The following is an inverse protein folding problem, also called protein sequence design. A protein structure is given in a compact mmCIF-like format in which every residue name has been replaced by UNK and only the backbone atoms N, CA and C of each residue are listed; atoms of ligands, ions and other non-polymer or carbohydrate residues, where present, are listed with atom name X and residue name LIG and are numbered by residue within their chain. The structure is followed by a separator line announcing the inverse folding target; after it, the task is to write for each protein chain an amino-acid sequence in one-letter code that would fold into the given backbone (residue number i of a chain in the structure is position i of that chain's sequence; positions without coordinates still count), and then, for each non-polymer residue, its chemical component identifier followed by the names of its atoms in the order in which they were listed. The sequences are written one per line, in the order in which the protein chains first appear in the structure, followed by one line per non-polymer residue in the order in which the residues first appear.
data_IF_884277049505
#
_entry.id   IF_884277049505
#
_cell.length_a   1.000
_cell.length_b   1.000
_cell.length_c   1.000
_cell.angle_alpha   90.00
_cell.angle_beta   90.00
_cell.angle_gamma   90.00
#
_symmetry.space_group_name_H-M   'P 1'
#
loop_
_entity.id
_entity.type
_entity.pdbx_description
1 polymer ?
#
# COMPACT_ATOMS: atom_id res chain seq x y z
N UNK A 1 -25.24 9.84 29.49
CA UNK A 1 -24.89 10.45 27.77
C UNK A 1 -24.92 8.86 27.37
N UNK A 2 -25.92 8.49 26.57
CA UNK A 2 -25.51 7.30 25.51
C UNK A 2 -24.49 7.54 24.76
N UNK A 3 -22.96 7.25 24.90
CA UNK A 3 -21.74 7.09 24.34
C UNK A 3 -22.03 6.48 22.49
N UNK A 4 -22.10 7.61 21.79
CA UNK A 4 -22.62 7.94 20.67
C UNK A 4 -21.32 7.15 20.01
N UNK A 5 -20.65 5.98 19.64
CA UNK A 5 -19.80 5.69 19.11
C UNK A 5 -19.33 6.24 17.54
N UNK A 6 -18.39 6.67 17.92
CA UNK A 6 -17.77 7.87 16.45
C UNK A 6 -16.81 6.48 15.53
N UNK A 7 -17.22 6.75 14.39
CA UNK A 7 -16.94 6.09 12.96
C UNK A 7 -16.05 7.09 12.72
N UNK A 8 -13.95 6.71 12.43
CA UNK A 8 -13.72 7.46 12.00
C UNK A 8 -12.72 6.64 10.91
N UNK A 9 -12.38 7.50 9.47
CA UNK A 9 -12.07 7.14 8.31
C UNK A 9 -10.64 7.63 8.16
N UNK A 10 -9.24 6.98 8.14
CA UNK A 10 -8.19 7.93 8.51
C UNK A 10 -6.95 6.88 8.22
N UNK A 11 -5.87 7.40 7.40
CA UNK A 11 -5.03 6.06 7.39
C UNK A 11 -4.24 5.76 8.30
N UNK A 12 -3.62 4.60 8.85
CA UNK A 12 -3.01 3.83 9.61
C UNK A 12 -2.66 4.69 10.46
N UNK A 13 -1.37 4.98 10.09
CA UNK A 13 -0.57 5.97 10.69
C UNK A 13 -1.18 6.97 11.63
N UNK A 14 -2.13 7.26 10.91
CA UNK A 14 -3.09 8.66 11.80
C UNK A 14 -3.78 7.87 12.74
N UNK A 15 -3.58 6.62 13.06
CA UNK A 15 -4.79 5.95 14.07
C UNK A 15 -4.39 6.21 15.57
N UNK A 16 -2.87 6.55 16.21
CA UNK A 16 -2.56 6.32 17.40
C UNK A 16 -2.19 8.01 17.23
N UNK A 17 -2.48 8.94 16.97
CA UNK A 17 -2.68 10.67 16.99
C UNK A 17 -3.70 10.76 16.97
N UNK A 18 -4.79 10.39 16.33
CA UNK A 18 -6.38 10.58 16.51
C UNK A 18 -6.96 10.27 17.56
N UNK A 19 -6.33 8.92 17.97
CA UNK A 19 -7.17 8.23 19.13
C UNK A 19 -6.60 9.21 20.92
N UNK A 20 -5.11 9.79 20.40
CA UNK A 20 -4.81 10.76 21.65
C UNK A 20 -5.57 11.78 21.68
N UNK A 21 -5.67 12.42 20.45
CA UNK A 21 -6.39 13.73 19.91
C UNK A 21 -7.83 13.48 20.93
N UNK A 22 -8.94 12.85 20.43
CA UNK A 22 -9.80 12.57 21.19
C UNK A 22 -9.99 12.21 22.97
N UNK A 23 -8.89 11.52 23.03
CA UNK A 23 -8.99 11.04 24.41
C UNK A 23 -8.50 12.34 25.38
N UNK A 24 -7.72 13.23 24.39
CA UNK A 24 -7.28 14.20 25.67
C UNK A 24 -8.46 15.15 25.72
N UNK A 25 -9.69 15.13 24.67
CA UNK A 25 -11.08 15.60 25.29
C UNK A 25 -11.53 15.41 26.00
N UNK A 26 -11.84 13.57 25.67
CA UNK A 26 -12.82 12.45 26.50
C UNK A 26 -11.99 11.28 26.67
N UNK A 27 -12.02 11.06 27.36
CA UNK A 27 -10.78 9.86 27.87
C UNK A 27 -11.95 8.60 27.92
N UNK A 28 -13.52 8.54 27.40
CA UNK A 28 -14.22 7.49 27.52
C UNK A 28 -14.91 7.86 26.33
N UNK A 29 -14.23 8.44 25.42
CA UNK A 29 -14.83 8.20 23.79
C UNK A 29 -14.83 6.60 22.96
N UNK A 30 -15.65 6.51 22.80
CA UNK A 30 -15.76 5.31 21.90
C UNK A 30 -15.70 5.39 20.42
N UNK A 31 -14.39 5.52 20.24
CA UNK A 31 -14.16 5.53 18.72
C UNK A 31 -13.69 4.57 17.98
N UNK A 32 -14.45 3.80 16.89
CA UNK A 32 -14.00 3.00 16.02
C UNK A 32 -13.15 3.90 14.70
N UNK A 33 -11.71 3.16 14.13
CA UNK A 33 -10.96 3.45 13.51
C UNK A 33 -10.71 2.94 12.28
N UNK A 34 -10.95 3.43 11.05
CA UNK A 34 -10.74 2.79 10.21
C UNK A 34 -10.18 3.16 8.79
N UNK A 35 -8.99 2.18 8.48
CA UNK A 35 -8.79 2.82 7.06
C UNK A 35 -9.16 2.21 6.10
N UNK A 36 -9.00 3.24 4.37
CA UNK A 36 -9.43 2.86 3.32
C UNK A 36 -8.72 1.35 2.83
N UNK A 37 -7.89 1.16 3.39
CA UNK A 37 -7.73 -0.51 2.43
C UNK A 37 -8.18 -1.47 2.90
N UNK A 38 -8.69 -1.26 4.66
CA UNK A 38 -9.46 -2.46 5.38
C UNK A 38 -10.71 -1.92 5.16
N UNK A 39 -11.13 -0.93 4.41
CA UNK A 39 -12.86 -0.83 3.94
C UNK A 39 -12.51 -1.16 2.44
N UNK A 40 -11.80 -0.81 1.98
CA UNK A 40 -11.70 -1.79 0.42
C UNK A 40 -11.79 -3.37 0.40
N UNK A 41 -11.03 -4.22 1.47
CA UNK A 41 -10.56 -5.82 1.52
C UNK A 41 -12.05 -5.80 2.09
N UNK A 42 -12.51 -4.64 3.36
CA UNK A 42 -13.99 -5.55 3.47
C UNK A 42 -15.20 -5.94 2.33
N UNK A 43 -15.23 -5.11 1.42
CA UNK A 43 -15.68 -5.20 0.43
C UNK A 43 -15.34 -6.57 -0.84
N UNK A 44 -13.99 -6.64 -0.76
CA UNK A 44 -13.66 -7.38 -2.13
C UNK A 44 -12.65 -8.89 -1.30
N UNK A 45 -12.34 -8.62 0.23
CA UNK A 45 -11.63 -9.71 0.50
C UNK A 45 -9.65 -9.29 0.23
N UNK A 46 -9.07 -9.96 1.33
CA UNK A 46 -7.42 -10.40 1.01
C UNK A 46 -7.42 -11.08 -0.75
N UNK A 47 -6.64 -10.26 -1.44
CA UNK A 47 -6.38 -10.84 -2.89
C UNK A 47 -6.22 -12.57 -3.24
N UNK A 48 -7.42 -13.34 -3.32
CA UNK A 48 -7.29 -14.43 -2.98
C UNK A 48 -5.92 -15.04 -4.79
N UNK A 49 -5.24 -15.71 -4.17
CA UNK A 49 -4.47 -16.13 -5.35
C UNK A 49 -4.79 -16.68 -6.58
N UNK A 50 -6.39 -17.59 -5.79
CA UNK A 50 -6.76 -18.45 -6.79
C UNK A 50 -7.43 -17.45 -7.69
N UNK A 51 -8.58 -16.10 -7.42
CA UNK A 51 -8.96 -15.88 -8.53
C UNK A 51 -7.91 -15.41 -9.38
N UNK A 52 -6.85 -14.70 -8.96
CA UNK A 52 -5.75 -13.78 -9.73
C UNK A 52 -5.53 -15.07 -10.80
N UNK A 53 -5.59 -16.41 -10.45
CA UNK A 53 -5.43 -17.29 -11.42
C UNK A 53 -6.15 -17.78 -12.63
N UNK A 54 -8.09 -17.88 -11.80
CA UNK A 54 -8.38 -17.98 -12.86
C UNK A 54 -9.00 -16.61 -14.07
N UNK A 55 -8.52 -15.57 -13.51
CA UNK A 55 -8.48 -14.44 -14.42
C UNK A 55 -7.18 -14.77 -15.51
N UNK A 56 -5.78 -15.03 -14.76
CA UNK A 56 -5.10 -15.18 -15.83
C UNK A 56 -5.32 -16.12 -16.27
N UNK A 57 -6.05 -17.24 -16.72
CA UNK A 57 -6.40 -17.88 -17.37
C UNK A 57 -7.42 -17.97 -18.35
N UNK A 58 -8.57 -17.27 -17.50
CA UNK A 58 -9.90 -16.32 -17.99
C UNK A 58 -9.51 -15.52 -19.43
N UNK A 59 -8.83 -14.73 -19.28
CA UNK A 59 -8.19 -13.83 -19.92
C UNK A 59 -6.81 -13.49 -20.62
N UNK A 60 -6.33 -15.09 -20.47
CA UNK A 60 -5.08 -15.07 -21.30
C UNK A 60 -3.91 -13.31 -20.70
N UNK A 61 -3.97 -13.35 -19.21
CA UNK A 61 -2.88 -12.70 -19.17
C UNK A 61 -2.15 -12.59 -18.06
N UNK A 62 -0.97 -11.78 -17.65
CA UNK A 62 -0.37 -12.01 -16.89
C UNK A 62 -0.89 -11.44 -15.49
N UNK A 63 -0.31 -12.09 -14.56
CA UNK A 63 -0.89 -11.62 -13.29
C UNK A 63 -0.99 -10.13 -12.49
N UNK A 64 0.20 -8.95 -13.17
CA UNK A 64 0.08 -7.82 -13.04
C UNK A 64 -1.19 -7.56 -13.35
N UNK A 65 -1.56 -7.67 -14.71
CA UNK A 65 -2.88 -7.47 -15.14
C UNK A 65 -3.88 -8.15 -14.53
N UNK A 66 -3.81 -9.09 -14.30
CA UNK A 66 -4.88 -10.09 -13.24
C UNK A 66 -5.42 -9.34 -12.34
N UNK A 67 -4.49 -9.06 -11.56
CA UNK A 67 -4.09 -8.00 -10.36
C UNK A 67 -5.51 -6.28 -10.40
N UNK A 68 -4.42 -5.96 -11.47
CA UNK A 68 -5.31 -4.56 -11.75
C UNK A 68 -6.54 -4.94 -12.34
N UNK A 69 -7.32 -6.06 -13.09
CA UNK A 69 -8.44 -6.06 -13.27
C UNK A 69 -9.23 -6.83 -11.92
N UNK A 70 -8.65 -7.37 -11.29
CA UNK A 70 -9.02 -7.85 -9.79
C UNK A 70 -9.84 -6.99 -8.97
N UNK A 71 -8.77 -5.96 -8.84
CA UNK A 71 -8.96 -4.60 -7.93
C UNK A 71 -10.05 -3.64 -8.84
N UNK A 72 -10.23 -3.04 -10.02
CA UNK A 72 -11.29 -2.80 -10.64
C UNK A 72 -12.86 -3.57 -10.56
N UNK A 73 -13.23 -4.78 -10.82
CA UNK A 73 -13.95 -5.43 -10.66
C UNK A 73 -15.33 -5.06 -9.33
N UNK A 74 -14.45 -4.96 -8.02
CA UNK A 74 -15.40 -4.27 -7.24
C UNK A 74 -16.06 -2.60 -7.91
N UNK A 75 -15.83 -2.25 -8.34
CA UNK A 75 -16.80 -0.78 -8.97
C UNK A 75 -17.16 -1.10 -10.15
N UNK A 76 -17.26 -1.90 -10.58
CA UNK A 76 -18.37 -2.50 -11.80
C UNK A 76 -19.71 -2.65 -11.14
N UNK A 77 -20.29 -1.36 -12.16
CA UNK A 77 -21.92 -1.37 -12.15
C UNK A 77 -22.60 -2.04 -13.18
N UNK A 78 -23.41 -2.37 -13.53
CA UNK A 78 -24.44 -2.52 -14.79
C UNK A 78 -25.46 -1.12 -15.54
N UNK A 79 -24.84 0.01 -14.77
CA UNK A 79 -25.23 1.20 -15.19
C UNK A 79 -25.24 1.57 -16.46
N UNK A 80 -23.27 1.19 -16.79
CA UNK A 80 -22.43 1.93 -17.58
C UNK A 80 -22.47 1.14 -19.58
N UNK A 81 -22.76 1.56 -20.10
CA UNK A 81 -22.53 1.37 -21.29
C UNK A 81 -21.44 1.31 -22.20
N UNK A 82 -20.51 0.62 -21.77
CA UNK A 82 -19.07 0.04 -21.73
C UNK A 82 -18.69 -1.12 -22.36
N UNK A 83 -18.08 -1.45 -23.58
CA UNK A 83 -17.95 -2.65 -23.85
C UNK A 83 -16.96 -3.79 -23.41
N UNK A 84 -16.06 -2.85 -22.55
CA UNK A 84 -15.11 -2.92 -21.37
C UNK A 84 -15.69 -3.60 -19.81
N UNK A 85 -16.47 -2.43 -19.86
CA UNK A 85 -17.29 -3.02 -18.25
C UNK A 85 -18.33 -3.98 -18.59
N UNK A 86 -19.01 -3.93 -19.53
CA UNK A 86 -19.47 -5.20 -19.61
C UNK A 86 -18.98 -6.44 -19.58
N UNK A 87 -17.87 -6.24 -20.17
CA UNK A 87 -16.75 -7.55 -20.05
C UNK A 87 -16.07 -7.77 -18.74
N UNK A 88 -15.85 -6.97 -17.99
CA UNK A 88 -15.16 -7.18 -16.96
C UNK A 88 -16.68 -7.81 -15.61
N UNK A 89 -18.11 -7.09 -15.76
CA UNK A 89 -19.16 -7.95 -15.62
C UNK A 89 -19.43 -9.04 -15.49
N UNK A 90 -18.77 -9.65 -16.68
CA UNK A 90 -18.55 -11.33 -16.50
C UNK A 90 -17.89 -12.38 -15.91
N UNK A 91 -16.30 -11.52 -15.81
CA UNK A 91 -15.33 -11.83 -15.14
C UNK A 91 -15.57 -11.81 -13.90
N UNK A 92 -16.62 -10.67 -12.93
CA UNK A 92 -16.78 -10.23 -11.78
C UNK A 92 -17.95 -11.88 -11.57
N UNK A 93 -19.14 -12.29 -12.50
CA UNK A 93 -19.92 -12.79 -12.41
C UNK A 93 -19.56 -14.65 -12.71
N UNK A 94 -18.56 -14.71 -13.22
CA UNK A 94 -17.67 -16.19 -13.19
C UNK A 94 -16.79 -16.21 -11.70
N UNK A 95 -15.77 -15.34 -11.10
CA UNK A 95 -15.16 -15.54 -10.28
C UNK A 95 -16.30 -15.38 -8.85
N UNK A 96 -17.30 -14.71 -8.93
CA UNK A 96 -18.27 -15.19 -8.04
C UNK A 96 -19.02 -16.30 -7.86
N UNK A 97 -19.74 -16.87 -9.14
CA UNK A 97 -20.32 -18.12 -9.23
C UNK A 97 -18.98 -19.16 -8.68
N UNK A 98 -17.56 -19.12 -8.79
CA UNK A 98 -16.65 -19.60 -8.35
C UNK A 98 -16.41 -19.76 -6.66
N UNK A 99 -17.30 -18.96 -5.96
CA UNK A 99 -16.91 -18.80 -4.48
C UNK A 99 -15.85 -17.78 -4.20
N UNK A 100 -15.11 -17.67 -5.20
CA UNK A 100 -13.38 -16.90 -4.88
C UNK A 100 -13.67 -15.25 -4.58
N UNK A 101 -14.95 -15.10 -4.88
CA UNK A 101 -15.17 -13.55 -4.28
C UNK A 101 -16.11 -14.16 -3.11
N UNK A 102 -15.22 -14.05 -1.78
CA UNK A 102 -15.69 -14.17 -0.24
C UNK A 102 -15.75 -12.66 0.23
N UNK A 103 -16.59 -12.31 1.39
CA UNK A 103 -17.13 -11.12 1.63
C UNK A 103 -17.05 -11.22 2.98
N UNK A 104 -16.42 -9.92 3.89
CA UNK A 104 -16.87 -10.27 5.29
C UNK A 104 -17.79 -9.67 5.25
N UNK A 105 -18.92 -10.47 6.09
CA UNK A 105 -20.45 -9.71 6.02
C UNK A 105 -20.59 -9.31 7.14
N UNK A 106 -19.66 -8.35 7.87
CA UNK A 106 -20.02 -7.81 9.52
C UNK A 106 -18.95 -6.51 9.28
N UNK A 107 -18.05 -6.64 8.39
CA UNK A 107 -17.19 -5.19 8.31
C UNK A 107 -18.18 -4.41 7.84
N UNK A 108 -18.42 -4.81 6.61
CA UNK A 108 -19.58 -3.70 5.89
C UNK A 108 -20.90 -3.40 6.70
N UNK A 109 -21.49 -3.67 7.29
CA UNK A 109 -22.12 -3.83 8.70
C UNK A 109 -21.47 -3.33 9.93
N UNK A 110 -20.61 -2.73 9.88
CA UNK A 110 -19.70 -2.26 10.68
C UNK A 110 -20.31 -0.54 10.69
N UNK A 111 -20.83 -0.52 9.69
CA UNK A 111 -20.92 1.55 9.06
C UNK A 111 -21.40 1.66 8.24
N UNK A 112 -22.58 0.84 7.67
CA UNK A 112 -23.48 0.73 6.78
C UNK A 112 -24.90 1.67 7.61
N UNK A 113 -25.22 2.77 6.92
CA UNK A 113 -25.79 4.02 7.15
C UNK A 113 -25.58 5.14 8.36
N UNK A 114 -24.25 4.99 8.84
CA UNK A 114 -23.64 5.81 10.06
C UNK A 114 -23.32 6.52 9.27
N UNK A 115 -23.03 7.95 10.60
CA UNK A 115 -22.48 9.05 10.14
C UNK A 115 -20.43 8.80 10.31
N UNK A 116 -20.08 8.92 9.54
CA UNK A 116 -18.53 8.32 9.63
C UNK A 116 -17.63 10.30 9.33
N UNK A 117 -16.70 10.31 10.39
CA UNK A 117 -15.76 11.37 9.68
C UNK A 117 -14.48 11.00 9.41
N UNK A 118 -14.15 11.92 7.98
CA UNK A 118 -12.78 11.29 7.34
C UNK A 118 -11.62 12.05 7.78
N UNK A 119 -10.23 11.53 7.73
CA UNK A 119 -9.11 12.29 8.34
C UNK A 119 -7.99 11.75 7.51
N UNK A 120 -7.38 12.96 6.95
CA UNK A 120 -5.90 12.33 6.27
C UNK A 120 -6.19 12.16 4.55
N UNK A 121 -7.91 12.15 4.20
CA UNK A 121 -7.92 11.82 3.04
C UNK A 121 -8.79 12.56 1.72
N UNK A 122 -8.58 12.71 0.90
CA UNK A 122 -8.94 13.80 0.20
C UNK A 122 -10.39 14.03 -0.17
N UNK A 123 -10.84 15.16 -0.10
CA UNK A 123 -12.54 15.24 -0.89
C UNK A 123 -12.34 14.65 -2.47
N UNK A 124 -11.21 14.47 -3.05
CA UNK A 124 -11.04 14.51 -4.28
C UNK A 124 -11.09 12.57 -4.82
N UNK A 125 -11.07 11.77 -3.43
CA UNK A 125 -10.93 10.74 -3.64
C UNK A 125 -12.17 10.00 -3.83
N UNK A 126 -13.00 9.87 -5.22
CA UNK A 126 -13.69 9.27 -5.71
C UNK A 126 -13.85 7.70 -5.35
N UNK A 127 -13.28 7.07 -5.41
CA UNK A 127 -13.16 5.59 -4.70
C UNK A 127 -13.69 5.47 -3.20
N UNK A 128 -12.91 6.03 -2.11
CA UNK A 128 -13.23 6.26 -0.49
C UNK A 128 -15.25 6.76 -0.74
N UNK A 129 -15.34 7.96 -1.45
CA UNK A 129 -16.47 8.39 -1.73
C UNK A 129 -17.64 7.70 -2.64
N UNK A 130 -17.26 6.77 -3.39
CA UNK A 130 -18.11 5.63 -4.44
C UNK A 130 -18.96 4.63 -2.79
N UNK A 131 -17.96 4.14 -2.52
CA UNK A 131 -17.51 3.57 -1.23
C UNK A 131 -18.74 3.18 -0.32
N UNK A 132 -18.35 4.99 0.24
CA UNK A 132 -19.52 5.47 1.52
C UNK A 132 -21.27 5.72 0.93
N UNK A 133 -21.09 6.13 -0.29
CA UNK A 133 -22.62 6.17 -0.89
C UNK A 133 -23.35 5.28 -0.47
N UNK A 134 -22.35 4.02 -1.69
CA UNK A 134 -23.02 2.91 -1.52
C UNK A 134 -23.65 2.03 -0.32
N UNK A 135 -22.38 2.37 1.06
CA UNK A 135 -22.89 1.77 1.96
C UNK A 135 -23.97 3.07 2.95
N UNK A 136 -24.37 3.93 2.16
CA UNK A 136 -25.58 4.84 2.70
C UNK A 136 -24.98 5.88 3.94
N UNK A 137 -23.89 5.73 3.83
CA UNK A 137 -23.31 6.42 4.85
C UNK A 137 -23.05 7.80 4.88
N UNK A 138 -24.08 8.48 5.83
CA UNK A 138 -23.31 10.88 5.55
C UNK A 138 -21.67 10.49 6.70
N UNK A 139 -20.91 11.43 5.67
CA UNK A 139 -19.74 11.69 5.86
C UNK A 139 -19.37 12.71 5.52
N UNK A 140 -18.24 13.30 6.62
CA UNK A 140 -18.32 14.40 6.65
C UNK A 140 -16.30 14.57 6.37
N UNK A 141 -15.52 15.55 5.34
CA UNK A 141 -14.43 15.58 5.26
C UNK A 141 -13.85 16.65 6.43
N UNK A 142 -12.74 16.05 7.24
CA UNK A 142 -11.99 17.37 8.13
C UNK A 142 -10.94 17.54 7.29
N UNK A 143 -11.16 18.50 6.54
CA UNK A 143 -9.05 19.23 6.19
C UNK A 143 -9.34 20.07 6.97
N UNK A 144 -8.26 19.64 7.77
CA UNK A 144 -7.52 21.16 8.29
C UNK A 144 -7.14 22.36 7.35
N UNK A 145 -7.96 23.19 7.72
CA UNK A 145 -7.71 24.74 6.97
C UNK A 145 -5.91 25.77 6.98
N UNK A 146 -5.50 25.33 8.18
CA UNK A 146 -4.25 25.75 8.95
C UNK A 146 -3.08 25.16 8.38
N UNK A 147 -2.42 25.73 7.19
CA UNK A 147 -0.60 25.07 7.58
C UNK A 147 0.28 25.84 8.58
N UNK A 148 0.36 25.20 10.13
CA UNK A 148 1.31 25.79 10.18
C UNK A 148 2.99 26.68 9.48
N UNK A 149 2.29 27.80 9.32
CA UNK A 149 3.89 28.52 8.94
C UNK A 149 4.99 27.97 9.48
N UNK A 150 5.91 27.91 9.08
CA UNK A 150 7.10 26.90 9.51
C UNK A 150 7.91 26.12 8.99
N UNK A 151 7.77 25.72 7.77
CA UNK A 151 8.73 25.04 7.21
C UNK A 151 10.00 25.66 6.50
N UNK A 152 10.82 25.40 6.68
CA UNK A 152 12.29 25.68 6.87
C UNK A 152 12.59 25.11 5.32
N UNK A 153 12.72 25.83 4.34
CA UNK A 153 13.08 25.22 2.98
C UNK A 153 14.57 25.44 2.94
N UNK A 154 15.36 24.18 2.99
CA UNK A 154 16.73 24.06 2.75
C UNK A 154 17.54 23.81 1.35
N UNK A 155 18.04 24.22 0.45
CA UNK A 155 18.69 23.19 -0.52
C UNK A 155 19.96 22.83 -0.37
N UNK A 156 20.44 22.35 -1.74
CA UNK A 156 21.61 21.11 -1.20
C UNK A 156 22.21 21.01 -2.77
N UNK A 157 23.66 20.83 -2.64
CA UNK A 157 24.40 20.41 -3.89
C UNK A 157 23.86 18.97 -4.37
N UNK A 158 23.45 17.83 -3.61
CA UNK A 158 23.59 16.85 -3.61
C UNK A 158 22.68 16.15 -2.49
N UNK A 159 22.60 15.10 -2.97
CA UNK A 159 21.40 14.00 -2.16
C UNK A 159 22.27 13.68 -1.43
N UNK A 160 23.60 13.27 -1.09
CA UNK A 160 24.56 13.00 -0.01
C UNK A 160 24.41 13.90 0.84
N UNK A 161 24.59 15.04 0.40
CA UNK A 161 24.86 16.43 1.59
C UNK A 161 23.28 16.38 2.34
N UNK A 162 22.39 16.17 1.63
CA UNK A 162 21.16 16.80 2.09
C UNK A 162 21.03 15.74 3.06
N UNK A 163 20.89 14.25 2.59
CA UNK A 163 20.63 12.92 3.96
C UNK A 163 21.57 13.33 5.18
N UNK A 164 22.84 13.99 4.89
CA UNK A 164 24.34 14.55 5.91
C UNK A 164 23.01 15.04 7.11
N UNK A 165 22.61 16.06 6.49
CA UNK A 165 22.26 17.26 7.04
C UNK A 165 20.63 16.78 7.89
N UNK A 166 20.07 16.15 7.31
CA UNK A 166 18.77 15.72 7.72
C UNK A 166 19.31 13.95 9.19
N UNK A 167 20.17 13.66 8.91
CA UNK A 167 20.78 12.78 9.56
C UNK A 167 21.43 13.58 10.92
N UNK A 168 21.74 14.91 11.02
CA UNK A 168 22.58 15.87 12.25
C UNK A 168 21.39 16.11 12.34
N UNK A 169 20.12 16.64 11.80
CA UNK A 169 19.30 17.27 12.70
C UNK A 169 18.02 16.29 13.55
N UNK A 170 18.11 15.12 13.41
CA UNK A 170 17.43 14.29 13.56
C UNK A 170 18.15 13.64 14.90
N UNK A 171 19.59 13.41 15.06
CA UNK A 171 20.62 13.28 16.14
C UNK A 171 20.24 14.46 17.04
N UNK A 172 20.55 15.69 16.81
CA UNK A 172 19.92 16.58 17.57
C UNK A 172 18.62 16.85 18.45
N UNK A 173 17.42 16.80 17.81
CA UNK A 173 15.96 16.45 18.19
C UNK A 173 16.30 15.04 19.28
N UNK A 174 17.07 13.96 19.01
CA UNK A 174 17.12 12.31 20.03
C UNK A 174 18.25 13.18 21.00
N UNK A 175 19.09 13.90 20.87
CA UNK A 175 19.88 14.49 22.28
C UNK A 175 18.98 14.98 22.66
N UNK A 176 17.88 15.90 22.29
CA UNK A 176 17.15 17.14 22.88
C UNK A 176 15.81 15.72 23.73
N UNK A 177 16.02 14.94 23.55
CA UNK A 177 15.14 13.57 24.26
C UNK A 177 13.77 13.36 23.65
N UNK A 178 13.65 13.81 21.98
CA UNK A 178 12.14 13.71 21.78
C UNK A 178 12.33 11.77 21.25
N UNK A 179 11.60 11.52 21.08
CA UNK A 179 11.17 10.10 20.99
C UNK A 179 11.42 9.62 19.43
N UNK A 180 12.07 8.22 19.43
CA UNK A 180 11.97 7.60 17.99
C UNK A 180 10.67 7.68 17.37
N UNK A 181 9.59 7.41 18.01
CA UNK A 181 8.13 7.17 17.30
C UNK A 181 7.70 8.77 16.97
N UNK A 182 8.31 9.92 17.49
CA UNK A 182 7.85 11.01 17.23
C UNK A 182 8.37 11.57 15.90
N UNK A 183 9.78 11.13 15.64
CA UNK A 183 10.42 11.52 14.22
C UNK A 183 10.33 10.35 13.00
N UNK A 184 9.81 11.23 12.08
CA UNK A 184 9.49 10.73 10.86
C UNK A 184 10.60 11.62 9.51
N UNK A 185 11.13 10.59 8.78
CA UNK A 185 11.59 10.83 7.39
C UNK A 185 10.22 10.54 6.49
N UNK A 186 10.00 11.55 5.63
CA UNK A 186 9.29 11.36 4.23
C UNK A 186 10.35 11.58 3.07
N UNK A 187 10.42 10.21 2.09
CA UNK A 187 11.05 10.42 1.08
C UNK A 187 10.27 9.16 -0.21
N UNK A 188 10.24 10.00 -0.95
CA UNK A 188 9.35 9.14 -2.14
C UNK A 188 10.42 8.55 -3.38
N UNK A 189 11.72 9.11 -3.25
CA UNK A 189 13.08 8.43 -3.88
C UNK A 189 13.77 7.34 -3.71
N UNK A 190 13.47 6.24 -3.89
CA UNK A 190 14.58 5.08 -3.39
C UNK A 190 15.63 5.49 -3.69
N UNK A 191 16.46 6.32 -4.31
CA UNK A 191 17.83 6.66 -4.48
C UNK A 191 18.45 7.80 -2.60
N UNK A 192 17.17 7.59 -2.18
CA UNK A 192 17.95 8.38 -0.59
C UNK A 192 17.95 7.01 -0.07
N UNK A 193 17.70 5.96 -0.14
CA UNK A 193 17.45 4.64 0.88
C UNK A 193 18.90 4.14 0.76
N UNK A 194 19.63 4.20 0.73
CA UNK A 194 20.73 3.70 0.16
C UNK A 194 21.63 4.50 1.25
N UNK A 195 21.65 5.72 0.74
CA UNK A 195 22.38 6.75 1.89
C UNK A 195 21.84 7.02 3.20
N UNK A 196 20.42 7.06 3.42
CA UNK A 196 19.98 6.91 4.95
C UNK A 196 20.57 5.33 5.60
N UNK A 197 20.46 4.49 5.20
CA UNK A 197 21.02 2.92 5.36
C UNK A 197 22.52 3.32 5.92
N UNK A 198 23.17 3.36 4.53
CA UNK A 198 24.41 3.35 5.14
C UNK A 198 25.40 4.48 6.25
N UNK A 199 24.54 5.60 6.20
CA UNK A 199 25.35 6.68 7.20
C UNK A 199 24.43 6.57 8.49
N UNK A 200 22.91 5.96 8.45
CA UNK A 200 22.19 5.84 9.63
C UNK A 200 23.26 4.75 10.85
N UNK A 201 24.08 3.96 10.67
CA UNK A 201 25.25 3.33 11.55
C UNK A 201 26.22 4.61 11.72
N UNK A 202 26.67 5.61 11.31
CA UNK A 202 27.40 6.42 12.18
C UNK A 202 27.06 7.54 13.07
N UNK A 203 25.28 7.61 12.87
CA UNK A 203 24.56 8.35 13.68
C UNK A 203 24.17 8.05 15.10
N UNK A 204 24.76 6.10 15.29
CA UNK A 204 23.89 5.07 16.60
C UNK A 204 22.45 5.21 16.86
N UNK A 205 21.76 5.76 15.77
CA UNK A 205 20.28 5.21 15.71
C UNK A 205 20.01 4.35 14.36
N UNK A 206 18.71 3.91 14.47
CA UNK A 206 18.29 3.03 13.13
C UNK A 206 17.10 3.87 12.49
N UNK A 207 16.91 3.67 11.53
CA UNK A 207 16.10 3.92 10.54
C UNK A 207 15.05 2.78 9.87
N UNK A 208 13.96 2.41 10.07
CA UNK A 208 13.00 1.69 9.72
C UNK A 208 12.74 2.00 7.97
N UNK A 209 14.01 2.03 7.10
CA UNK A 209 13.97 1.97 6.33
C UNK A 209 13.28 0.73 5.28
N UNK A 210 12.20 0.70 4.10
CA UNK A 210 11.37 0.07 3.80
C UNK A 210 12.56 -0.41 2.29
N UNK A 211 13.18 -1.21 3.34
CA UNK A 211 13.75 -1.81 2.18
C UNK A 211 13.31 -2.82 1.65
N UNK A 212 12.37 -3.17 0.73
CA UNK A 212 11.29 -3.89 -0.03
C UNK A 212 12.18 -4.52 -0.68
N UNK A 213 13.54 -5.27 -0.17
CA UNK A 213 14.03 -6.64 -1.20
C UNK A 213 13.23 -7.73 -1.38
N UNK A 214 12.96 -7.71 -2.54
CA UNK A 214 12.13 -8.87 -3.08
C UNK A 214 13.02 -10.31 -3.06
N UNK A 215 12.08 -11.58 -3.33
CA UNK A 215 12.97 -12.61 -3.57
C UNK A 215 13.44 -12.74 -4.75
N UNK A 216 13.43 -11.95 -6.12
CA UNK A 216 13.97 -11.78 -6.79
C UNK A 216 15.43 -10.75 -7.04
N UNK A 217 15.87 -10.09 -6.22
CA UNK A 217 16.86 -9.54 -5.64
C UNK A 217 17.66 -10.22 -5.32
N UNK A 218 17.73 -11.48 -4.84
CA UNK A 218 18.00 -12.39 -4.22
C UNK A 218 19.46 -13.23 -5.04
N UNK A 219 20.76 -13.64 -4.68
CA UNK A 219 21.17 -14.74 -5.73
C UNK A 219 20.54 -15.82 -5.66
N UNK A 220 19.93 -16.73 -4.00
CA UNK A 220 19.52 -18.00 -4.11
C UNK A 220 18.18 -17.97 -5.21
N UNK A 221 17.29 -16.82 -5.32
CA UNK A 221 16.00 -16.61 -6.14
C UNK A 221 16.88 -16.89 -7.49
N UNK A 222 18.31 -16.57 -7.98
CA UNK A 222 18.31 -16.72 -9.38
C UNK A 222 18.12 -18.46 -9.79
N UNK A 223 19.05 -19.02 -8.38
CA UNK A 223 19.10 -20.53 -8.37
C UNK A 223 18.12 -21.23 -8.50
N UNK A 224 16.69 -20.74 -7.79
CA UNK A 224 15.61 -21.62 -7.81
C UNK A 224 15.20 -21.46 -9.21
N UNK A 225 15.06 -20.20 -9.99
CA UNK A 225 14.50 -19.92 -11.10
C UNK A 225 15.16 -20.65 -12.43
N UNK A 226 16.79 -20.78 -12.15
CA UNK A 226 17.69 -21.98 -13.01
C UNK A 226 17.29 -23.47 -12.80
N UNK A 227 16.76 -23.72 -11.84
CA UNK A 227 16.60 -25.39 -11.36
C UNK A 227 14.89 -25.18 -11.58
N UNK A 228 14.21 -24.33 -11.64
CA UNK A 228 13.24 -24.72 -12.54
C UNK A 228 12.67 -24.92 -13.93
N UNK A 229 13.53 -23.50 -14.86
CA UNK A 229 13.67 -23.86 -15.98
C UNK A 229 14.21 -25.31 -16.39
N UNK A 230 15.22 -25.70 -15.75
CA UNK A 230 16.23 -26.71 -16.33
C UNK A 230 15.29 -28.02 -15.57
N UNK A 231 14.82 -28.25 -15.32
CA UNK A 231 13.61 -29.16 -14.50
C UNK A 231 12.26 -29.48 -14.60
N UNK A 232 11.54 -28.39 -14.76
CA UNK A 232 10.40 -28.01 -15.21
C UNK A 232 9.56 -28.76 -14.10
N UNK A 233 10.05 -29.27 -13.09
CA UNK A 233 9.45 -29.48 -11.69
C UNK A 233 9.29 -28.75 -10.29
N UNK A 234 8.58 -28.62 -10.07
CA UNK A 234 8.51 -28.09 -8.53
C UNK A 234 8.79 -28.73 -7.14
N UNK A 235 8.72 -30.28 -7.93
CA UNK A 235 9.61 -30.99 -6.40
C UNK A 235 11.27 -31.28 -6.41
N UNK A 236 12.11 -31.16 -7.66
CA UNK A 236 12.75 -30.47 -7.37
C UNK A 236 13.49 -29.30 -7.16
N UNK A 237 12.78 -28.42 -7.19
CA UNK A 237 12.61 -27.14 -6.39
C UNK A 237 12.27 -26.92 -5.40
N UNK A 238 11.56 -27.51 -4.56
CA UNK A 238 10.99 -28.01 -3.07
C UNK A 238 12.58 -28.30 -2.81
N UNK A 239 13.00 -29.49 -3.03
CA UNK A 239 14.26 -30.18 -3.16
C UNK A 239 15.62 -29.36 -2.87
N UNK A 240 16.14 -28.49 -3.70
CA UNK A 240 16.94 -27.38 -3.95
C UNK A 240 16.78 -26.21 -2.56
N UNK A 241 15.62 -26.16 -2.37
CA UNK A 241 15.06 -24.71 -1.58
C UNK A 241 15.58 -25.22 -0.16
N UNK A 242 15.73 -26.95 0.37
CA UNK A 242 15.84 -27.47 1.13
C UNK A 242 17.17 -27.13 1.83
N UNK A 243 18.14 -27.27 0.89
CA UNK A 243 19.50 -27.58 0.92
C UNK A 243 20.02 -25.94 0.73
N UNK A 244 19.37 -25.51 0.34
CA UNK A 244 20.15 -23.57 0.09
C UNK A 244 20.42 -23.21 1.83
N UNK A 245 21.43 -22.56 2.26
CA UNK A 245 21.75 -21.84 3.36
C UNK A 245 20.97 -20.96 3.90
N UNK A 246 20.01 -20.74 3.94
CA UNK A 246 19.05 -19.54 4.33
C UNK A 246 18.02 -19.46 5.67
N UNK A 247 18.04 -18.58 5.93
CA UNK A 247 16.92 -18.67 7.27
C UNK A 247 15.56 -19.60 6.95
N UNK A 248 15.18 -19.92 8.19
CA UNK A 248 13.73 -20.98 8.20
C UNK A 248 12.57 -20.45 7.38
N UNK A 249 12.46 -18.95 7.81
CA UNK A 249 11.28 -18.05 6.96
C UNK A 249 11.25 -17.46 5.67
N UNK A 250 12.26 -17.95 5.02
CA UNK A 250 12.55 -17.27 4.12
C UNK A 250 12.17 -18.93 2.86
N UNK A 251 12.78 -19.71 3.85
CA UNK A 251 12.81 -20.95 3.23
C UNK A 251 10.67 -21.15 2.95
N UNK A 252 9.83 -20.85 4.55
CA UNK A 252 8.64 -21.00 4.20
C UNK A 252 7.66 -20.15 3.35
N UNK A 253 8.67 -18.98 3.26
CA UNK A 253 7.72 -18.14 1.90
C UNK A 253 8.41 -18.32 0.37
N UNK A 254 9.62 -19.43 0.30
CA UNK A 254 9.19 -19.70 -0.65
C UNK A 254 8.79 -20.90 -0.84
N UNK A 255 8.18 -21.67 -0.17
CA UNK A 255 7.00 -22.57 -0.43
C UNK A 255 6.12 -22.33 -0.10
N UNK A 256 5.69 -21.07 0.05
CA UNK A 256 4.22 -21.00 0.18
C UNK A 256 4.23 -19.47 -1.55
N UNK A 257 5.50 -19.65 -2.43
CA UNK A 257 5.28 -19.24 -3.19
C UNK A 257 5.16 -20.24 -4.45
N UNK A 258 5.96 -21.07 -4.44
CA UNK A 258 5.78 -22.92 -5.45
C UNK A 258 4.10 -22.90 -4.80
N UNK A 259 4.13 -23.18 -3.91
CA UNK A 259 2.03 -23.63 -3.99
C UNK A 259 1.44 -22.80 -4.51
N UNK A 260 1.69 -21.34 -4.74
CA UNK A 260 0.53 -20.16 -5.12
C UNK A 260 0.79 -20.12 -6.49
N UNK A 261 2.14 -20.29 -7.11
CA UNK A 261 2.43 -20.74 -8.55
C UNK A 261 1.75 -21.84 -9.45
N UNK A 262 2.18 -22.90 -8.32
CA UNK A 262 1.77 -24.24 -8.92
C UNK A 262 0.43 -24.22 -9.43
N UNK A 263 0.16 -24.61 -10.66
CA UNK A 263 -1.37 -25.20 -10.92
C UNK A 263 -1.28 -25.76 -12.71
N UNK A 264 -1.85 -27.03 -12.53
CA UNK A 264 -1.30 -28.20 -13.73
C UNK A 264 -1.85 -27.32 -15.35
N UNK A 265 -3.08 -26.43 -14.71
CA UNK A 265 -3.67 -25.47 -15.71
C UNK A 265 -2.56 -24.61 -16.80
N UNK A 266 -1.43 -24.24 -15.96
CA UNK A 266 -0.75 -23.14 -16.74
C UNK A 266 0.09 -24.01 -17.82
N UNK A 267 0.58 -23.68 -18.73
CA UNK A 267 1.81 -24.13 -19.82
C UNK A 267 2.94 -23.63 -18.73
N UNK A 268 3.77 -24.22 -18.79
CA UNK A 268 5.79 -24.01 -18.30
C UNK A 268 5.82 -22.88 -18.47
N UNK A 269 5.47 -21.84 -19.73
CA UNK A 269 6.23 -20.39 -19.56
C UNK A 269 5.01 -19.83 -19.13
N UNK A 270 3.80 -19.90 -18.89
CA UNK A 270 3.06 -19.14 -17.83
C UNK A 270 3.82 -19.19 -16.59
N UNK A 271 3.15 -20.58 -15.82
CA UNK A 271 4.02 -20.84 -14.65
C UNK A 271 5.08 -20.21 -14.14
N UNK A 272 6.23 -19.97 -15.34
CA UNK A 272 7.57 -19.76 -15.39
C UNK A 272 7.39 -18.05 -15.14
N UNK A 273 6.89 -17.17 -15.58
CA UNK A 273 6.44 -16.01 -15.81
C UNK A 273 6.17 -15.65 -14.44
N UNK A 274 4.95 -16.29 -14.29
CA UNK A 274 3.76 -16.22 -12.73
C UNK A 274 4.88 -16.04 -11.89
N UNK A 275 5.89 -17.37 -11.57
CA UNK A 275 6.91 -17.10 -10.30
C UNK A 275 7.72 -16.34 -10.06
N UNK A 276 8.30 -15.83 -11.72
CA UNK A 276 8.87 -14.49 -11.81
C UNK A 276 8.39 -13.09 -11.35
N UNK A 277 6.86 -13.29 -11.41
CA UNK A 277 6.35 -12.02 -11.32
C UNK A 277 6.03 -12.15 -9.28
N UNK A 278 6.29 -13.44 -8.72
CA UNK A 278 5.65 -13.59 -7.38
C UNK A 278 6.90 -13.02 -6.70
N UNK A 279 7.69 -13.23 -7.16
CA UNK A 279 9.20 -13.30 -6.82
C UNK A 279 9.66 -11.69 -6.89
N UNK A 280 9.19 -10.83 -7.95
CA UNK A 280 9.28 -9.36 -7.78
C UNK A 280 8.49 -8.83 -6.93
N UNK A 281 7.34 -9.08 -7.06
CA UNK A 281 6.35 -8.62 -5.61
C UNK A 281 6.57 -8.92 -4.05
N UNK A 282 7.02 -10.33 -3.61
CA UNK A 282 6.99 -10.59 -2.92
C UNK A 282 8.53 -9.86 -1.77
N UNK A 283 8.12 -9.77 -0.70
CA UNK A 283 9.33 -8.98 -0.20
C UNK A 283 10.25 -10.40 1.06
N UNK A 284 11.35 -10.48 1.24
CA UNK A 284 11.35 -10.62 2.04
C UNK A 284 11.14 -9.91 3.60
N UNK A 285 11.14 -11.09 4.54
CA UNK A 285 10.74 -10.75 5.79
C UNK A 285 12.19 -9.29 6.30
N UNK A 286 11.93 -8.65 6.89
CA UNK A 286 12.70 -7.69 7.26
C UNK A 286 12.52 -7.65 9.22
N UNK A 287 13.63 -7.33 9.51
CA UNK A 287 14.00 -7.17 10.47
C UNK A 287 13.41 -5.73 11.24
N UNK A 288 12.21 -5.65 11.97
CA UNK A 288 11.68 -4.11 12.33
C UNK A 288 12.55 -3.57 13.72
N UNK A 289 13.06 -2.66 13.38
CA UNK A 289 13.70 -2.02 14.57
C UNK A 289 12.83 -1.42 15.69
N UNK A 290 13.01 -1.58 16.68
CA UNK A 290 12.56 -0.85 17.87
C UNK A 290 13.69 -0.75 19.11
N UNK A 291 13.81 0.45 19.22
CA UNK A 291 13.29 1.70 18.74
C UNK A 291 14.26 2.03 17.34
N UNK A 292 13.63 2.90 16.31
CA UNK A 292 13.69 3.29 15.35
C UNK A 292 13.12 4.24 14.69
N UNK A 293 13.51 4.93 14.21
CA UNK A 293 12.63 6.49 13.13
C UNK A 293 12.04 5.47 11.70
N UNK A 294 10.92 6.32 11.50
CA UNK A 294 10.27 5.62 10.33
C UNK A 294 10.21 6.61 9.13
N UNK A 295 10.80 5.60 7.92
CA UNK A 295 10.73 6.29 6.54
C UNK A 295 9.37 5.99 6.34
N UNK A 296 8.81 6.91 6.16
CA UNK A 296 7.41 6.78 5.03
C UNK A 296 7.85 7.10 3.42
N UNK A 297 7.08 7.00 2.84
CA UNK A 297 7.25 6.84 1.25
C UNK A 297 6.08 7.89 0.51
N UNK A 298 4.89 7.60 1.50
CA UNK A 298 3.51 8.11 1.38
C UNK A 298 3.65 9.80 2.15
N UNK A 299 2.84 10.94 1.69
CA UNK A 299 2.40 12.25 2.41
C UNK A 299 1.56 11.84 3.45
N UNK A 300 1.58 11.92 4.38
CA UNK A 300 0.86 11.23 5.62
C UNK A 300 1.28 12.51 7.01
N UNK A 301 -0.24 12.87 6.97
CA UNK A 301 -0.08 13.92 8.16
C UNK A 301 -0.02 13.16 9.79
N UNK A 302 1.57 13.44 10.37
CA UNK A 302 1.52 12.98 11.68
C UNK A 302 1.48 13.97 12.17
N UNK A 303 0.33 14.19 13.56
CA UNK A 303 0.22 15.08 14.58
C UNK A 303 1.10 15.27 15.67
N UNK A 304 1.89 16.54 16.13
CA UNK A 304 3.25 16.35 17.22
C UNK A 304 4.01 15.48 16.69
N UNK A 305 4.63 15.55 15.22
CA UNK A 305 5.60 14.89 15.06
C UNK A 305 6.55 16.09 14.32
N UNK A 306 8.06 15.70 14.09
CA UNK A 306 9.31 15.93 13.17
C UNK A 306 8.60 15.48 12.10
N UNK A 307 8.88 16.20 11.04
CA UNK A 307 8.78 15.65 9.61
C UNK A 307 9.95 16.00 8.56
N UNK A 308 10.99 14.88 8.34
CA UNK A 308 11.82 16.08 7.37
C UNK A 308 11.55 15.07 5.97
N UNK A 309 11.50 16.24 5.03
CA UNK A 309 10.72 15.65 3.68
C UNK A 309 12.15 15.83 2.66
N UNK A 310 12.39 15.20 2.09
CA UNK A 310 13.60 14.89 1.58
C UNK A 310 13.63 14.30 -0.04
N UNK A 311 14.03 14.96 -0.93
CA UNK A 311 14.34 15.16 -2.40
C UNK A 311 13.05 15.90 -2.98
N UNK A 312 12.63 17.24 -2.37
CA UNK A 312 11.54 18.34 -2.30
C UNK A 312 12.02 19.26 -3.49
N UNK A 313 12.11 17.78 -5.12
CA UNK A 313 12.29 19.14 -6.07
C UNK A 313 10.94 18.79 -7.02
N UNK A 314 11.13 19.33 -8.19
CA UNK A 314 9.72 19.10 -9.42
C UNK A 314 10.16 17.75 -9.73
N UNK A 315 9.05 16.87 -9.99
CA UNK A 315 9.36 15.50 -10.89
C UNK A 315 9.17 14.67 -9.52
N UNK A 316 9.29 15.03 -8.56
CA UNK A 316 8.97 14.30 -7.35
C UNK A 316 8.03 14.26 -6.41
N UNK A 317 7.72 16.33 -6.15
CA UNK A 317 6.62 17.23 -5.44
C UNK A 317 6.03 18.17 -6.59
N UNK A 318 4.84 18.10 -6.58
CA UNK A 318 3.76 16.26 -6.55
C UNK A 318 4.42 16.12 -7.42
N UNK A 319 3.45 14.36 -7.06
CA UNK A 319 3.43 13.17 -7.86
C UNK A 319 2.97 13.90 -9.49
N UNK A 320 3.39 13.26 -10.42
CA UNK A 320 2.79 13.66 -11.93
C UNK A 320 2.17 12.19 -11.99
N UNK A 321 0.87 11.59 -12.64
CA UNK A 321 0.43 10.61 -12.89
C UNK A 321 -0.04 10.92 -14.41
N UNK A 322 -0.01 10.10 -15.30
CA UNK A 322 -0.53 9.03 -16.37
C UNK A 322 -1.26 8.61 -16.81
N UNK A 323 -2.41 8.29 -17.67
CA UNK A 323 -3.75 7.44 -17.79
C UNK A 323 -3.20 6.41 -18.85
N UNK A 324 -2.47 5.91 -17.88
CA UNK A 324 -1.98 4.21 -18.61
C UNK A 324 -2.23 3.14 -17.91
N UNK A 325 -3.36 3.26 -16.52
CA UNK A 325 -3.87 2.33 -16.19
C UNK A 325 -4.70 1.12 -16.69
N UNK A 326 -4.89 0.23 -16.27
CA UNK A 326 -6.26 -0.70 -17.29
C UNK A 326 -7.36 -0.20 -17.51
N UNK A 327 -7.80 0.78 -16.55
CA UNK A 327 -9.09 1.42 -17.10
C UNK A 327 -8.73 3.14 -17.17
N UNK A 328 -8.68 3.22 -18.54
CA UNK A 328 -9.27 4.51 -18.81
C UNK A 328 -9.27 5.74 -17.90
N UNK A 329 -9.13 6.76 -17.82
CA UNK A 329 -9.57 7.98 -16.79
C UNK A 329 -11.64 7.97 -17.27
N UNK A 330 -11.42 7.90 -18.55
CA UNK A 330 -13.11 8.17 -19.05
C UNK A 330 -14.08 7.06 -18.08
N UNK A 331 -13.65 5.74 -18.00
CA UNK A 331 -14.19 4.75 -17.64
C UNK A 331 -14.07 4.92 -16.01
N UNK A 332 -12.99 5.19 -15.49
CA UNK A 332 -12.86 5.58 -14.49
C UNK A 332 -14.07 6.42 -13.36
N UNK A 333 -14.39 7.96 -14.56
CA UNK A 333 -14.78 8.83 -14.04
C UNK A 333 -16.30 8.20 -13.96
N UNK A 334 -16.70 7.45 -14.88
CA UNK A 334 -18.19 6.96 -15.17
C UNK A 334 -18.08 5.46 -13.61
N UNK A 335 -17.37 5.32 -13.55
CA UNK A 335 -17.24 4.26 -12.51
C UNK A 335 -17.17 4.91 -10.94
N UNK A 336 -16.84 6.36 -10.75
CA UNK A 336 -16.82 6.88 -9.49
C UNK A 336 -15.11 6.42 -8.95
N UNK A 337 -14.30 6.23 -9.70
CA UNK A 337 -12.82 6.15 -9.35
C UNK A 337 -12.13 7.30 -9.66
N UNK A 338 -11.12 7.03 -9.10
CA UNK A 338 -10.52 8.53 -8.74
C UNK A 338 -9.35 8.33 -10.43
N UNK A 339 -8.94 9.60 -10.82
CA UNK A 339 -8.57 9.87 -11.98
C UNK A 339 -7.03 10.19 -11.76
N UNK A 340 -6.25 10.03 -12.90
CA UNK A 340 -5.23 10.47 -12.71
C UNK A 340 -4.77 11.77 -12.52
N UNK A 341 -5.52 12.97 -13.33
CA UNK A 341 -5.65 14.30 -12.82
C UNK A 341 -5.89 14.65 -11.38
N UNK A 342 -7.00 14.05 -10.86
CA UNK A 342 -7.39 13.92 -9.39
C UNK A 342 -6.01 13.39 -8.30
N UNK A 343 -5.95 12.30 -8.57
CA UNK A 343 -4.19 11.62 -7.95
C UNK A 343 -3.43 12.75 -7.99
N UNK A 344 -3.18 13.32 -9.38
CA UNK A 344 -2.07 14.62 -9.41
C UNK A 344 -2.56 15.76 -8.37
N UNK A 345 -4.00 15.86 -8.33
CA UNK A 345 -4.79 17.10 -7.56
C UNK A 345 -4.44 17.34 -5.90
N UNK A 346 -4.69 15.76 -5.46
CA UNK A 346 -4.58 14.58 -4.16
C UNK A 346 -2.95 15.25 -3.65
N UNK A 347 -2.33 14.27 -4.62
CA UNK A 347 -0.74 14.72 -4.44
C UNK A 347 -0.29 16.13 -3.87
N UNK A 348 -0.83 17.21 -5.03
CA UNK A 348 -1.01 18.35 -4.32
C UNK A 348 -1.54 19.24 -3.16
N UNK A 349 -2.50 18.97 -2.85
CA UNK A 349 -3.31 19.35 -2.21
C UNK A 349 -2.66 18.83 -0.39
N UNK A 350 -2.17 17.12 -0.42
CA UNK A 350 -1.51 16.69 0.56
C UNK A 350 -0.22 17.68 1.06
N UNK A 351 0.65 18.59 0.27
CA UNK A 351 1.99 19.03 0.40
C UNK A 351 1.67 20.19 1.13
N UNK A 352 0.26 21.05 0.72
CA UNK A 352 0.48 22.26 1.27
C UNK A 352 -0.50 22.28 2.67
#
# INVERSE_FOLDING_TARGET
MAMTKRYIIAPYAMHKSLLKAFRAHDSFIDVKLIDKNNLVSSFYEEVDSRAIKEIMIGEKVLDDVALEIFNVLPFINENISNSKVRYLMQVKSKIASLGLLKKDPYYAQLIEGKAVEIYGYSPLDNELITILNALGCQFVFHQETQVKKGCELVTYSSVFDEVLACLNEVAELLDKGVGYDDIYIYCADKNYFYYLDRFQQDFGFRINIPQRRTFFSQNFTSEILKEYHLNRDFGKVTDFINQLDISQDNKNSLFQIIDEVRDERFAFEEQYQYLVSVCKKRYLNEDIYSPAINLITEPIKIENAHIFVLGFHEGLFPISYQDNDYLTDDIKSELGLTTSLEKGKISSDTLH
#
